data_IF_318106869334
#
_entry.id   IF_318106869334
#
_cell.length_a   1.000
_cell.length_b   1.000
_cell.length_c   1.000
_cell.angle_alpha   90.00
_cell.angle_beta   90.00
_cell.angle_gamma   90.00
#
_symmetry.space_group_name_H-M   'P 1'
#
loop_
_entity.id
_entity.type
_entity.pdbx_description
1 polymer ?
#
# COMPACT_ATOMS: atom_id res chain seq x y z
N UNK A 1 -12.32 -3.74 1.83
CA UNK A 1 -11.61 -3.03 0.52
C UNK A 1 -10.09 -4.23 0.69
N UNK A 2 -9.33 -4.04 1.93
CA UNK A 2 -8.04 -4.84 1.93
C UNK A 2 -8.45 -6.47 1.52
N UNK A 3 -9.27 -6.96 1.81
CA UNK A 3 -9.57 -7.97 1.71
C UNK A 3 -10.20 -8.57 0.36
N UNK A 4 -10.65 -7.89 -0.33
CA UNK A 4 -11.34 -7.80 -1.87
C UNK A 4 -10.35 -7.42 -2.54
N UNK A 5 -9.30 -6.69 -2.24
CA UNK A 5 -8.05 -5.79 -3.18
C UNK A 5 -6.93 -7.58 -3.22
N UNK A 6 -6.79 -7.79 -1.83
CA UNK A 6 -6.07 -9.26 -2.20
C UNK A 6 -6.82 -10.57 -3.00
N UNK A 7 -8.05 -10.66 -2.38
CA UNK A 7 -8.70 -11.42 -3.50
C UNK A 7 -8.50 -11.55 -5.00
N UNK A 8 -8.80 -10.08 -5.64
CA UNK A 8 -8.47 -9.85 -7.08
C UNK A 8 -7.08 -10.22 -7.35
N UNK A 9 -6.14 -9.63 -6.29
CA UNK A 9 -4.51 -9.60 -6.69
C UNK A 9 -4.06 -11.34 -6.68
N UNK A 10 -4.67 -12.40 -6.01
CA UNK A 10 -4.90 -13.69 -5.77
C UNK A 10 -5.41 -14.30 -7.50
N UNK A 11 -6.48 -13.18 -7.42
CA UNK A 11 -7.19 -14.16 -8.79
C UNK A 11 -6.62 -13.49 -10.04
N UNK A 12 -5.60 -12.14 -9.94
CA UNK A 12 -4.55 -12.40 -11.39
C UNK A 12 -3.40 -13.27 -11.19
N UNK A 13 -2.78 -13.67 -10.02
CA UNK A 13 -2.02 -14.61 -10.04
C UNK A 13 -2.27 -16.04 -10.44
N UNK A 14 -3.42 -16.56 -10.24
CA UNK A 14 -3.91 -17.94 -10.57
C UNK A 14 -4.23 -17.83 -12.15
N UNK A 15 -4.63 -16.72 -12.70
CA UNK A 15 -5.00 -16.67 -14.13
C UNK A 15 -3.81 -16.54 -15.07
N UNK A 16 -2.52 -16.02 -14.30
CA UNK A 16 -1.37 -15.54 -15.37
C UNK A 16 -0.34 -17.11 -15.09
N UNK A 17 -1.09 -17.99 -14.02
CA UNK A 17 -0.19 -19.35 -14.22
C UNK A 17 -0.62 -19.95 -15.55
N UNK A 18 0.12 -20.24 -16.24
CA UNK A 18 0.32 -21.06 -17.58
C UNK A 18 -0.18 -22.41 -17.18
N UNK A 19 -0.68 -23.02 -15.81
CA UNK A 19 -0.93 -24.12 -15.51
C UNK A 19 -2.01 -24.29 -14.59
N UNK A 20 -3.32 -23.71 -14.54
CA UNK A 20 -3.94 -23.34 -13.39
C UNK A 20 -4.77 -24.63 -12.81
N UNK A 21 -4.41 -26.01 -13.78
CA UNK A 21 -4.95 -26.82 -13.17
C UNK A 21 -4.00 -27.47 -12.01
N UNK A 22 -2.72 -26.88 -11.80
CA UNK A 22 -1.90 -27.63 -10.68
C UNK A 22 -2.11 -26.02 -9.60
N UNK A 23 -3.13 -25.19 -9.39
CA UNK A 23 -3.04 -24.55 -8.50
C UNK A 23 -2.62 -24.55 -6.83
N UNK A 24 -2.86 -26.08 -6.62
CA UNK A 24 -2.95 -26.49 -5.04
C UNK A 24 -1.69 -27.41 -4.81
N UNK A 25 -0.30 -27.20 -5.99
CA UNK A 25 0.38 -28.01 -6.06
C UNK A 25 1.32 -27.31 -5.26
N UNK A 26 1.90 -26.11 -5.27
CA UNK A 26 2.74 -25.16 -4.70
C UNK A 26 2.12 -25.50 -2.66
N UNK A 27 1.14 -25.85 -2.80
CA UNK A 27 0.59 -26.05 -0.98
C UNK A 27 1.09 -27.22 -0.30
N UNK A 28 1.20 -28.09 -1.66
CA UNK A 28 1.44 -29.60 -0.91
C UNK A 28 3.28 -29.36 -1.06
N UNK A 29 3.88 -28.96 -1.82
CA UNK A 29 5.19 -28.91 -2.18
C UNK A 29 5.76 -27.41 -2.17
N UNK A 30 6.17 -27.13 -0.33
CA UNK A 30 6.30 -25.46 -0.10
C UNK A 30 7.96 -25.59 -0.54
N UNK A 31 8.66 -24.74 -0.77
CA UNK A 31 9.87 -24.39 -1.35
C UNK A 31 10.46 -22.81 -0.68
N UNK A 32 11.07 -22.98 0.53
CA UNK A 32 11.25 -22.18 1.43
C UNK A 32 12.17 -20.76 0.78
N UNK A 33 12.90 -21.42 -0.25
CA UNK A 33 13.79 -20.73 -1.11
C UNK A 33 13.23 -19.65 -1.89
N UNK A 34 12.14 -19.64 -2.14
CA UNK A 34 11.53 -19.53 -3.21
C UNK A 34 10.82 -18.04 -2.70
N UNK A 35 10.61 -16.54 -3.10
CA UNK A 35 9.89 -15.88 -2.26
C UNK A 35 8.36 -15.92 -2.77
N UNK A 36 8.19 -16.43 -4.28
CA UNK A 36 7.01 -16.88 -4.78
C UNK A 36 6.33 -17.50 -3.74
N UNK A 37 6.64 -18.85 -2.92
CA UNK A 37 6.08 -19.61 -2.27
C UNK A 37 5.83 -19.26 -0.62
N UNK A 38 7.16 -18.38 -0.58
CA UNK A 38 6.77 -17.87 1.17
C UNK A 38 5.55 -16.98 0.68
N UNK A 39 5.24 -15.85 -0.20
CA UNK A 39 4.78 -14.90 -0.59
C UNK A 39 3.01 -15.26 -0.78
N UNK A 40 2.93 -16.70 -0.77
CA UNK A 40 1.61 -17.33 -1.20
C UNK A 40 1.42 -17.70 0.22
N UNK A 41 2.23 -18.25 1.08
CA UNK A 41 1.50 -18.25 2.90
C UNK A 41 1.33 -16.44 3.35
N UNK A 42 1.81 -15.87 3.04
CA UNK A 42 1.63 -14.05 3.36
C UNK A 42 0.44 -13.88 3.18
N UNK A 43 0.12 -14.03 1.68
CA UNK A 43 -1.07 -13.52 1.03
C UNK A 43 -2.59 -14.61 1.81
N UNK A 44 -2.39 -15.42 2.05
CA UNK A 44 -3.43 -15.85 2.58
C UNK A 44 -3.22 -15.55 4.26
N UNK A 45 -2.31 -15.99 4.68
CA UNK A 45 -2.42 -15.59 6.00
C UNK A 45 -3.08 -14.08 6.49
N UNK A 46 -2.72 -12.41 5.25
CA UNK A 46 -2.81 -11.22 4.93
C UNK A 46 -4.86 -11.54 5.03
N UNK A 47 -4.91 -12.55 4.56
CA UNK A 47 -6.66 -12.32 3.89
C UNK A 47 -7.16 -13.27 5.38
N UNK A 48 -6.57 -14.15 5.97
CA UNK A 48 -7.10 -14.74 6.80
C UNK A 48 -7.21 -14.31 8.50
N UNK A 49 -6.24 -13.40 8.70
CA UNK A 49 -6.37 -12.06 9.13
C UNK A 49 -7.10 -11.02 9.49
N UNK A 50 -7.33 -10.48 8.10
CA UNK A 50 -8.08 -9.27 7.85
C UNK A 50 -9.68 -9.72 8.02
N UNK A 51 -9.62 -10.94 7.65
CA UNK A 51 -11.05 -11.51 7.90
C UNK A 51 -11.23 -11.36 9.21
N UNK A 52 -10.63 -12.06 10.02
CA UNK A 52 -10.66 -12.06 11.77
C UNK A 52 -10.91 -10.25 12.12
N UNK A 53 -9.72 -9.71 11.70
CA UNK A 53 -10.17 -8.11 12.11
C UNK A 53 -11.26 -7.60 12.12
N UNK A 54 -12.28 -7.98 10.86
CA UNK A 54 -13.02 -7.22 10.48
C UNK A 54 -14.55 -7.83 11.55
N UNK A 55 -14.07 -9.30 11.54
CA UNK A 55 -15.28 -9.81 12.57
C UNK A 55 -15.06 -9.67 13.98
N UNK A 56 -13.95 -9.35 14.35
CA UNK A 56 -13.81 -8.39 16.05
C UNK A 56 -13.95 -6.71 15.79
N UNK A 57 -14.14 -6.46 15.08
CA UNK A 57 -14.66 -5.01 14.43
C UNK A 57 -16.08 -5.00 14.77
N UNK A 58 -16.74 -5.86 14.02
CA UNK A 58 -18.28 -6.45 14.06
C UNK A 58 -18.59 -7.05 15.75
N UNK A 59 -17.89 -7.46 16.57
CA UNK A 59 -18.11 -7.75 17.52
C UNK A 59 -18.07 -6.97 18.41
N UNK A 60 -17.00 -5.00 18.26
CA UNK A 60 -16.92 -4.40 19.19
C UNK A 60 -16.02 -4.77 20.13
N UNK A 61 -15.01 -5.95 19.91
CA UNK A 61 -14.11 -6.43 20.70
C UNK A 61 -12.82 -5.45 20.56
N UNK A 62 -12.64 -4.95 21.56
CA UNK A 62 -11.62 -3.66 21.16
C UNK A 62 -10.46 -4.28 21.12
N UNK A 63 -10.24 -5.51 22.26
CA UNK A 63 -8.99 -6.29 22.88
C UNK A 63 -8.20 -6.92 21.02
N UNK A 64 -9.57 -7.71 20.98
CA UNK A 64 -9.19 -8.45 19.24
C UNK A 64 -8.89 -7.58 18.18
N UNK A 65 -9.86 -6.28 18.43
CA UNK A 65 -9.48 -5.24 17.28
C UNK A 65 -7.66 -5.00 17.11
N UNK A 66 -7.67 -4.25 18.54
CA UNK A 66 -5.97 -3.92 18.26
C UNK A 66 -5.22 -5.13 17.97
N UNK A 67 -5.15 -6.79 18.41
CA UNK A 67 -4.02 -7.32 18.17
C UNK A 67 -3.46 -7.61 17.09
N UNK A 68 -5.37 -7.81 16.28
CA UNK A 68 -5.41 -7.98 14.93
C UNK A 68 -4.97 -7.12 14.34
N UNK A 69 -4.99 -5.92 14.27
CA UNK A 69 -5.01 -4.46 13.68
C UNK A 69 -3.45 -4.65 13.17
N UNK A 70 -2.85 -4.84 14.42
CA UNK A 70 -1.01 -5.22 14.65
C UNK A 70 -0.30 -6.29 14.09
N UNK A 71 -1.27 -6.98 13.81
CA UNK A 71 -0.84 -8.53 13.02
C UNK A 71 -1.10 -8.31 11.47
N UNK A 72 -2.28 -7.51 11.39
CA UNK A 72 -2.64 -7.25 10.07
C UNK A 72 -1.03 -6.21 9.45
N UNK A 73 -0.93 -5.40 10.31
CA UNK A 73 0.51 -4.65 10.05
C UNK A 73 1.84 -5.04 9.93
N UNK A 74 1.99 -6.36 10.28
CA UNK A 74 3.08 -6.80 10.69
C UNK A 74 3.11 -7.62 9.30
N UNK A 75 2.18 -8.51 8.88
CA UNK A 75 1.53 -9.33 7.81
C UNK A 75 1.96 -8.44 6.45
N UNK A 76 1.22 -7.34 6.60
CA UNK A 76 1.52 -6.08 5.13
C UNK A 76 2.85 -5.94 5.20
N UNK A 77 3.33 -5.89 5.85
CA UNK A 77 5.18 -5.95 6.11
C UNK A 77 5.59 -6.59 4.89
N UNK A 78 5.06 -7.63 6.05
CA UNK A 78 5.72 -9.01 5.12
C UNK A 78 4.97 -9.09 3.70
N UNK A 79 4.42 -8.92 3.30
CA UNK A 79 3.59 -9.34 1.88
C UNK A 79 4.49 -8.14 0.92
N UNK A 80 4.19 -7.06 1.30
CA UNK A 80 5.09 -5.70 0.61
C UNK A 80 6.56 -6.54 0.39
N UNK A 81 7.11 -6.71 1.49
CA UNK A 81 8.54 -7.26 1.34
C UNK A 81 9.18 -8.14 0.51
N UNK A 82 8.05 -9.25 1.13
CA UNK A 82 8.21 -10.16 0.18
C UNK A 82 8.13 -9.98 -0.95
N UNK A 83 6.89 -9.40 -1.75
CA UNK A 83 7.15 -8.68 -3.27
C UNK A 83 8.27 -8.12 -3.58
N UNK A 84 8.46 -7.28 -3.05
CA UNK A 84 9.23 -6.49 -3.44
C UNK A 84 10.81 -7.40 -3.58
N UNK A 85 11.06 -8.48 -2.81
CA UNK A 85 12.07 -9.56 -2.50
C UNK A 85 12.08 -10.13 -3.94
N UNK A 86 10.86 -10.58 -4.77
CA UNK A 86 10.79 -11.40 -6.13
C UNK A 86 11.42 -10.72 -6.92
N UNK A 87 12.18 -9.21 -6.93
CA UNK A 87 12.50 -9.04 -7.65
C UNK A 87 14.08 -8.87 -7.23
N UNK A 88 14.35 -8.43 -6.02
CA UNK A 88 14.94 -8.05 -5.28
C UNK A 88 16.28 -9.03 -5.06
N UNK A 89 15.44 -10.24 -5.47
CA UNK A 89 16.85 -11.52 -5.34
C UNK A 89 17.06 -11.62 -6.47
N UNK A 90 16.50 -11.63 -7.62
CA UNK A 90 17.22 -12.08 -8.58
C UNK A 90 18.60 -11.66 -9.12
N UNK A 91 19.42 -11.99 -9.04
CA UNK A 91 21.17 -12.02 -9.51
C UNK A 91 21.45 -11.17 -10.93
N UNK A 92 20.69 -12.19 -11.83
CA UNK A 92 20.86 -12.50 -13.16
C UNK A 92 20.14 -11.18 -13.46
N UNK A 93 19.49 -10.38 -12.96
CA UNK A 93 19.34 -9.14 -14.39
C UNK A 93 19.71 -7.93 -13.56
N UNK A 94 20.41 -6.84 -14.12
CA UNK A 94 21.14 -5.70 -13.77
C UNK A 94 20.30 -4.70 -13.18
N UNK A 95 19.17 -4.95 -13.56
CA UNK A 95 17.29 -3.69 -13.43
C UNK A 95 16.86 -3.94 -11.98
N UNK A 96 17.26 -5.68 -11.84
CA UNK A 96 16.86 -6.38 -10.36
C UNK A 96 17.70 -6.36 -9.25
N UNK A 97 17.85 -7.54 -8.37
CA UNK A 97 18.87 -7.73 -7.76
C UNK A 97 19.36 -6.30 -6.56
N UNK A 98 18.73 -5.84 -5.68
CA UNK A 98 18.50 -4.47 -4.79
C UNK A 98 17.60 -4.91 -3.56
N UNK A 99 18.31 -5.15 -2.40
CA UNK A 99 17.91 -5.01 -1.15
C UNK A 99 17.07 -3.74 -0.94
N UNK A 100 17.14 -2.85 -1.84
CA UNK A 100 15.79 -1.94 -1.30
C UNK A 100 14.89 -1.64 -2.14
N UNK A 101 14.66 -2.89 -2.86
CA UNK A 101 13.43 -3.32 -3.43
C UNK A 101 11.89 -3.76 -2.85
N UNK A 102 12.80 -4.65 -1.76
CA UNK A 102 11.78 -5.17 -0.33
C UNK A 102 10.97 -3.60 0.55
N UNK A 103 11.55 -2.57 0.89
CA UNK A 103 11.47 -1.74 1.79
C UNK A 103 11.09 -1.03 0.67
N UNK A 104 11.11 -0.57 -0.58
CA UNK A 104 10.86 0.49 -1.24
C UNK A 104 9.24 -0.10 -1.89
N UNK A 105 8.93 -1.04 -1.76
CA UNK A 105 7.54 -1.58 -2.36
C UNK A 105 6.55 -1.12 -0.88
N UNK A 106 7.35 -1.41 0.55
CA UNK A 106 6.38 -0.69 1.47
C UNK A 106 6.16 0.54 1.45
N UNK A 107 7.03 1.01 1.34
CA UNK A 107 6.99 2.77 1.21
C UNK A 107 5.89 3.06 -0.26
N UNK A 108 6.14 2.42 -1.20
CA UNK A 108 5.10 2.20 -2.57
C UNK A 108 3.13 2.16 -1.88
N UNK A 109 3.52 1.13 -1.35
CA UNK A 109 2.45 0.17 -1.09
C UNK A 109 1.60 1.59 0.13
N UNK A 110 2.39 2.22 1.15
CA UNK A 110 2.01 2.57 1.84
C UNK A 110 1.24 4.59 1.27
N UNK A 111 1.70 4.93 0.01
CA UNK A 111 1.87 5.70 -0.68
C UNK A 111 0.45 5.93 -1.69
N UNK A 112 0.22 4.80 -2.16
CA UNK A 112 -0.85 4.32 -2.86
C UNK A 112 -2.12 4.23 -2.07
N UNK A 113 -1.78 3.41 -1.22
CA UNK A 113 -2.74 2.97 -0.01
C UNK A 113 -3.47 3.79 0.15
N UNK A 114 -2.65 5.41 1.11
CA UNK A 114 -3.33 6.58 1.53
C UNK A 114 -3.59 7.06 0.62
N UNK A 115 -3.45 7.14 -1.05
CA UNK A 115 -4.16 8.03 -2.05
C UNK A 115 -5.19 6.91 -2.84
N UNK A 116 -5.81 5.64 -2.73
CA UNK A 116 -5.92 4.90 -2.65
C UNK A 116 -7.78 5.30 -1.68
N UNK A 117 -7.63 5.36 -0.18
CA UNK A 117 -8.01 5.42 0.95
C UNK A 117 -8.97 7.34 0.52
N UNK A 118 -8.01 7.86 0.28
CA UNK A 118 -8.31 9.47 0.08
C UNK A 118 -9.68 9.25 -1.08
N UNK A 119 -9.24 8.55 -2.09
CA UNK A 119 -10.65 8.53 -3.28
C UNK A 119 -11.46 7.30 -2.60
N UNK A 120 -11.48 6.78 -2.13
CA UNK A 120 -12.45 5.37 -1.61
C UNK A 120 -13.56 6.59 -0.62
N UNK A 121 -12.88 6.86 0.39
CA UNK A 121 -13.63 7.41 1.62
C UNK A 121 -14.16 8.79 0.73
N UNK A 122 -14.07 9.44 -0.39
CA UNK A 122 -14.28 10.84 -0.82
C UNK A 122 -15.78 10.07 -2.00
N UNK A 123 -15.45 9.25 -2.60
CA UNK A 123 -16.54 8.63 -3.35
C UNK A 123 -17.45 7.85 -2.66
N UNK A 124 -17.30 7.68 -1.48
CA UNK A 124 -17.89 6.09 -1.00
C UNK A 124 -19.27 7.58 0.08
N UNK A 125 -18.36 8.03 0.33
CA UNK A 125 -19.30 9.14 1.67
C UNK A 125 -20.07 10.78 0.65
N UNK A 126 -20.11 10.64 -0.41
CA UNK A 126 -20.54 11.15 -1.52
C UNK A 126 -21.94 10.46 -1.48
N UNK A 127 -21.40 9.51 -2.39
CA UNK A 127 -22.28 8.55 -3.07
C UNK A 127 -23.16 8.29 -1.80
N UNK A 128 -23.19 7.88 -0.51
CA UNK A 128 -24.09 7.22 0.31
C UNK A 128 -24.57 8.82 1.03
N UNK A 129 -24.42 9.75 0.44
CA UNK A 129 -25.15 11.26 0.96
C UNK A 129 -24.57 11.38 2.86
N UNK A 130 -23.21 11.00 3.06
CA UNK A 130 -22.73 10.90 4.73
C UNK A 130 -21.45 12.66 4.45
N UNK A 131 -21.80 12.97 5.60
CA UNK A 131 -20.94 14.19 6.16
C UNK A 131 -19.32 13.72 5.92
N UNK A 132 -18.16 13.92 5.46
CA UNK A 132 -17.23 13.37 5.42
C UNK A 132 -16.87 15.32 5.88
N UNK A 133 -15.24 15.15 7.00
CA UNK A 133 -14.95 15.82 7.22
C UNK A 133 -13.70 16.18 6.24
N UNK A 134 -13.18 17.62 5.72
CA UNK A 134 -12.22 17.84 4.98
C UNK A 134 -11.08 18.06 5.69
N UNK A 135 -11.07 17.74 6.65
CA UNK A 135 -9.59 17.93 7.59
C UNK A 135 -9.28 16.71 8.03
N UNK A 136 -9.90 15.69 7.97
CA UNK A 136 -9.62 14.06 7.46
C UNK A 136 -8.97 13.85 6.13
N UNK A 137 -9.11 14.54 5.30
CA UNK A 137 -8.81 14.46 3.67
C UNK A 137 -7.53 14.95 3.64
N UNK A 138 -7.44 16.33 4.10
CA UNK A 138 -6.13 17.14 4.29
C UNK A 138 -5.05 16.31 5.42
N UNK A 139 -5.68 15.67 6.31
CA UNK A 139 -4.40 14.67 7.35
C UNK A 139 -4.07 13.58 6.34
N UNK A 140 -5.11 12.55 5.62
CA UNK A 140 -4.29 11.79 4.79
C UNK A 140 -3.72 12.11 3.75
N UNK A 141 -4.07 13.43 3.62
CA UNK A 141 -2.89 13.75 2.10
C UNK A 141 -1.51 14.59 2.67
N UNK A 142 -1.38 14.94 3.87
CA UNK A 142 -0.08 15.07 4.56
C UNK A 142 0.66 13.75 4.28
N UNK A 143 0.25 12.85 5.02
CA UNK A 143 0.31 11.68 5.54
C UNK A 143 1.06 11.06 3.76
N UNK A 144 0.03 11.10 2.96
CA UNK A 144 0.63 10.39 1.04
C UNK A 144 2.09 11.10 1.03
N UNK A 145 1.88 12.64 1.07
CA UNK A 145 2.94 13.36 1.11
C UNK A 145 4.28 12.64 1.37
N UNK A 146 4.39 12.84 2.60
CA UNK A 146 5.34 12.03 3.80
C UNK A 146 6.13 10.57 2.43
N UNK A 147 4.57 9.79 2.20
CA UNK A 147 5.27 8.43 2.12
C UNK A 147 5.42 8.80 0.14
N UNK A 148 5.61 9.79 -0.57
CA UNK A 148 6.17 10.34 -1.48
C UNK A 148 7.62 10.38 -1.47
N UNK A 149 7.28 11.74 -0.62
CA UNK A 149 8.66 12.05 -0.43
C UNK A 149 10.16 10.55 0.20
N UNK A 150 9.55 9.74 0.79
CA UNK A 150 10.31 8.26 1.07
C UNK A 150 10.38 7.10 -0.28
N UNK A 151 9.54 7.13 -1.08
CA UNK A 151 9.73 6.85 -2.27
C UNK A 151 10.14 7.29 -3.41
N UNK A 152 10.40 8.49 -3.42
CA UNK A 152 11.17 9.21 -4.56
C UNK A 152 13.07 9.21 -3.92
N UNK A 153 13.10 8.99 -2.46
CA UNK A 153 14.22 8.78 -1.87
C UNK A 153 14.44 7.50 -2.02
N UNK A 154 13.82 6.62 -1.68
CA UNK A 154 14.40 4.51 -2.44
C UNK A 154 14.47 4.63 -3.95
N UNK A 155 13.90 5.76 -4.85
CA UNK A 155 13.70 5.33 -6.69
C UNK A 155 15.51 6.48 -6.55
N UNK A 156 15.66 7.14 -5.92
CA UNK A 156 16.63 8.17 -6.19
C UNK A 156 18.19 7.33 -5.81
N UNK A 157 17.94 6.77 -4.61
CA UNK A 157 19.13 5.96 -4.52
C UNK A 157 19.51 4.49 -4.53
N UNK A 158 18.45 4.01 -5.65
CA UNK A 158 18.75 2.84 -6.26
C UNK A 158 18.86 3.13 -7.19
N UNK A 159 18.64 4.02 -8.05
CA UNK A 159 19.52 4.36 -9.56
C UNK A 159 20.19 5.33 -9.74
N UNK A 160 20.54 6.10 -7.96
CA UNK A 160 22.27 6.33 -8.21
C UNK A 160 23.53 5.30 -8.07
N UNK A 161 22.91 4.48 -7.24
CA UNK A 161 23.76 2.99 -6.67
C UNK A 161 23.70 2.27 -8.45
N UNK A 162 22.49 1.96 -8.77
CA UNK A 162 22.75 1.38 -10.24
C UNK A 162 23.95 2.08 -11.10
N UNK A 163 23.43 3.26 -11.23
CA UNK A 163 24.52 4.19 -12.24
C UNK A 163 26.00 4.32 -11.89
N UNK A 164 25.99 4.25 -10.48
CA UNK A 164 27.57 4.07 -9.55
C UNK A 164 28.28 2.94 -10.09
N UNK A 165 27.39 1.72 -10.22
CA UNK A 165 28.37 0.42 -10.41
C UNK A 165 28.65 -0.19 -11.77
N UNK A 166 29.66 -0.09 -12.48
CA UNK A 166 30.18 -0.23 -13.66
C UNK A 166 29.20 -1.46 -14.45
N UNK A 167 28.98 -2.47 -13.56
CA UNK A 167 28.34 -3.77 -13.80
C UNK A 167 26.68 -3.23 -14.03
N UNK A 168 26.20 -2.63 -14.03
CA UNK A 168 24.72 -1.83 -13.79
C UNK A 168 24.62 -0.51 -14.81
N UNK A 169 25.29 -0.18 -15.09
CA UNK A 169 25.37 1.43 -15.45
C UNK A 169 24.78 1.31 -16.53
N UNK A 170 25.10 0.15 -18.05
CA UNK A 170 24.59 -0.29 -19.07
C UNK A 170 22.95 0.05 -18.62
N UNK A 171 22.20 -1.11 -17.88
CA UNK A 171 21.20 -0.91 -18.04
C UNK A 171 20.03 0.37 -17.08
N UNK A 172 21.23 1.07 -16.80
CA UNK A 172 20.29 2.16 -15.21
C UNK A 172 20.72 3.26 -16.72
N UNK A 173 21.28 3.44 -17.86
CA UNK A 173 21.37 4.35 -18.85
C UNK A 173 20.16 4.43 -19.46
N UNK A 174 20.41 2.90 -20.26
CA UNK A 174 19.25 2.45 -21.05
C UNK A 174 17.61 2.54 -20.32
N UNK A 175 17.58 2.92 -18.98
CA UNK A 175 16.45 3.28 -18.34
C UNK A 175 16.45 4.42 -18.59
N UNK A 176 17.31 5.44 -17.82
CA UNK A 176 17.22 6.66 -17.51
C UNK A 176 17.68 7.86 -18.94
N UNK A 177 18.36 7.44 -19.74
CA UNK A 177 18.44 8.13 -20.86
C UNK A 177 18.10 7.71 -22.28
N UNK A 178 18.36 6.42 -22.83
CA UNK A 178 17.87 6.60 -24.14
C UNK A 178 17.30 5.03 -24.46
N UNK A 179 16.52 4.03 -23.36
CA UNK A 179 15.28 3.38 -23.99
C UNK A 179 13.87 3.96 -24.40
N UNK A 180 14.10 4.95 -24.27
CA UNK A 180 13.04 5.58 -25.33
C UNK A 180 11.66 5.73 -24.87
N UNK A 181 10.60 4.76 -24.65
CA UNK A 181 9.59 4.77 -24.43
C UNK A 181 9.80 4.84 -22.90
N UNK A 182 10.40 3.87 -22.37
CA UNK A 182 10.60 3.57 -21.12
C UNK A 182 11.51 4.43 -20.00
N UNK A 183 11.94 5.44 -20.74
CA UNK A 183 12.72 6.55 -20.15
C UNK A 183 11.58 7.59 -19.86
N UNK A 184 10.66 7.76 -21.19
CA UNK A 184 9.40 8.77 -21.17
C UNK A 184 8.60 8.42 -19.72
N UNK A 185 8.67 6.84 -19.54
CA UNK A 185 7.75 6.43 -18.61
C UNK A 185 8.17 6.82 -17.39
N UNK A 186 9.59 6.16 -17.24
CA UNK A 186 10.37 6.75 -16.39
C UNK A 186 9.93 8.52 -15.56
N UNK A 187 10.65 9.31 -16.70
CA UNK A 187 10.56 10.95 -16.08
C UNK A 187 9.43 11.20 -16.10
N UNK A 188 8.01 10.88 -17.01
CA UNK A 188 7.00 11.98 -17.46
C UNK A 188 6.32 10.97 -16.03
N UNK A 189 6.10 9.44 -16.42
CA UNK A 189 4.88 8.96 -15.18
C UNK A 189 5.59 8.75 -14.37
N UNK A 190 6.44 8.16 -13.86
CA UNK A 190 6.46 7.66 -12.34
C UNK A 190 7.07 9.32 -11.81
N UNK A 191 8.40 9.99 -12.31
CA UNK A 191 8.95 10.84 -11.60
C UNK A 191 8.10 12.18 -11.19
N UNK A 192 7.71 12.84 -12.87
CA UNK A 192 6.49 13.98 -12.93
C UNK A 192 5.53 13.96 -12.30
N UNK A 193 4.66 12.73 -13.52
CA UNK A 193 3.05 12.76 -12.83
C UNK A 193 2.90 11.93 -12.16
N UNK A 194 4.25 10.64 -11.12
CA UNK A 194 3.52 9.89 -10.12
C UNK A 194 4.46 10.60 -8.74
N UNK A 195 5.43 11.23 -8.49
CA UNK A 195 5.74 11.88 -7.49
C UNK A 195 5.32 13.59 -7.35
N UNK A 196 6.59 14.38 -7.53
CA UNK A 196 6.33 15.35 -8.15
C UNK A 196 5.31 16.22 -8.29
N UNK A 197 4.34 16.33 -8.86
CA UNK A 197 3.28 17.32 -9.11
C UNK A 197 2.72 16.78 -7.97
N UNK A 198 1.90 15.35 -7.39
CA UNK A 198 1.24 14.88 -6.56
C UNK A 198 2.04 15.73 -5.31
N UNK A 199 2.85 15.58 -5.15
CA UNK A 199 3.95 16.01 -3.34
C UNK A 199 3.73 17.93 -3.83
N UNK A 200 4.00 18.74 -5.28
CA UNK A 200 3.74 19.68 -5.26
C UNK A 200 2.54 20.09 -4.65
N UNK A 201 1.59 19.70 -4.78
CA UNK A 201 -0.03 19.70 -4.53
C UNK A 201 -0.33 19.71 -3.44
N UNK A 202 0.53 18.48 -2.71
CA UNK A 202 0.21 18.09 -1.22
C UNK A 202 0.83 19.30 -0.09
N UNK A 203 1.81 19.76 -0.64
CA UNK A 203 3.01 20.68 0.28
C UNK A 203 2.76 22.25 0.08
N UNK A 204 2.14 22.32 -1.34
CA UNK A 204 1.66 23.96 -1.21
C UNK A 204 0.10 24.16 -0.83
N UNK A 205 0.23 25.45 0.19
CA UNK A 205 -0.57 26.53 1.19
C UNK A 205 -1.41 26.49 0.09
N UNK A 206 -1.46 27.10 -1.19
CA UNK A 206 -2.61 26.87 -2.04
C UNK A 206 -3.54 26.05 -2.52
N UNK A 207 -3.11 24.67 -2.43
CA UNK A 207 -3.65 23.61 -3.27
C UNK A 207 -4.25 22.81 -2.14
N UNK A 208 -3.05 22.14 -1.04
CA UNK A 208 -3.25 21.06 -0.16
C UNK A 208 -4.84 21.11 0.87
N UNK A 209 -5.33 22.69 0.71
CA UNK A 209 -6.52 22.62 1.34
C UNK A 209 -7.71 22.81 0.18
N UNK A 210 -7.48 21.75 -0.60
CA UNK A 210 -8.78 21.69 -1.64
C UNK A 210 -9.05 20.36 -2.16
N UNK A 211 -10.27 19.58 -1.88
CA UNK A 211 -10.26 18.29 -1.73
C UNK A 211 -10.34 18.04 -3.31
N UNK A 212 -10.62 18.78 -4.23
CA UNK A 212 -10.37 18.28 -5.67
C UNK A 212 -8.66 18.12 -5.76
N UNK A 213 -7.92 19.36 -5.51
CA UNK A 213 -6.42 19.05 -5.60
C UNK A 213 -5.92 18.13 -5.10
N UNK A 214 -6.52 17.65 -4.05
CA UNK A 214 -5.76 16.51 -3.39
C UNK A 214 -6.32 15.34 -3.69
N UNK A 215 -7.88 15.12 -4.61
CA UNK A 215 -7.95 13.85 -4.93
C UNK A 215 -7.42 14.07 -6.71
N UNK A 216 -7.49 14.75 -7.38
CA UNK A 216 -6.20 14.89 -8.18
C UNK A 216 -4.94 14.35 -8.11
N UNK A 217 -4.25 15.03 -7.02
CA UNK A 217 -3.05 14.09 -6.56
C UNK A 217 -2.91 12.60 -6.37
N UNK A 218 -4.36 12.61 -5.43
CA UNK A 218 -3.97 10.86 -5.38
C UNK A 218 -4.29 10.19 -6.54
N UNK A 219 -5.35 10.60 -7.57
CA UNK A 219 -5.29 9.51 -8.95
C UNK A 219 -3.80 9.77 -9.44
N UNK A 220 -3.32 10.87 -9.54
CA UNK A 220 -2.43 10.74 -10.18
C UNK A 220 -0.86 10.12 -9.60
N UNK A 221 -0.97 10.12 -8.26
CA UNK A 221 -0.39 8.76 -7.11
C UNK A 221 -0.25 7.31 -7.58
N UNK A 222 -1.64 7.04 -7.81
CA UNK A 222 -1.83 5.67 -8.07
C UNK A 222 -1.41 5.43 -9.24
N UNK A 223 -1.76 6.69 -10.37
CA UNK A 223 -0.99 6.24 -12.01
C UNK A 223 0.62 5.99 -11.51
N UNK A 224 1.36 7.04 -10.78
CA UNK A 224 2.36 7.14 -10.66
C UNK A 224 3.23 5.76 -10.32
N UNK A 225 2.61 5.32 -9.17
CA UNK A 225 2.81 3.41 -8.63
C UNK A 225 3.08 2.76 -9.56
N UNK A 226 1.29 2.33 -10.34
CA UNK A 226 1.48 1.89 -11.68
C UNK A 226 2.58 1.83 -12.93
N UNK A 227 2.91 2.87 -13.11
CA UNK A 227 4.66 3.53 -13.89
C UNK A 227 5.48 2.73 -13.23
N UNK A 228 5.57 2.80 -11.43
CA UNK A 228 6.67 2.45 -11.00
C UNK A 228 7.42 0.96 -10.94
N UNK A 229 5.38 0.46 -10.62
CA UNK A 229 5.41 -1.13 -10.99
C UNK A 229 6.08 -1.92 -12.72
N UNK A 230 5.27 -1.31 -13.83
CA UNK A 230 5.74 -0.89 -14.82
C UNK A 230 7.20 -1.10 -15.10
N UNK A 231 8.30 -0.29 -14.83
CA UNK A 231 9.25 0.09 -14.95
C UNK A 231 10.85 -1.10 -14.14
N UNK A 232 9.80 -1.06 -12.94
CA UNK A 232 10.59 -2.52 -12.33
C UNK A 232 10.16 -3.69 -13.22
N UNK A 233 9.30 -3.89 -13.69
CA UNK A 233 9.25 -5.80 -14.10
C UNK A 233 9.67 -5.43 -15.87
N UNK A 234 9.20 -4.69 -16.37
CA UNK A 234 9.04 -4.87 -18.27
C UNK A 234 10.83 -3.93 -18.33
N UNK A 235 11.13 -3.36 -18.30
CA UNK A 235 12.86 -2.76 -18.69
C UNK A 235 13.72 -3.65 -18.26
N UNK A 236 13.61 -4.45 -16.84
CA UNK A 236 14.50 -5.54 -16.79
C UNK A 236 14.61 -6.91 -17.12
N UNK A 237 13.38 -7.06 -18.04
CA UNK A 237 12.63 -7.85 -18.50
C UNK A 237 13.58 -7.71 -20.49
N UNK A 238 13.55 -6.88 -20.61
CA UNK A 238 13.79 -6.03 -21.85
C UNK A 238 15.23 -6.12 -22.17
N UNK A 239 15.88 -5.67 -21.48
CA UNK A 239 17.75 -5.54 -21.42
C UNK A 239 18.12 -6.94 -21.36
N UNK A 240 19.13 -7.48 -22.17
CA UNK A 240 19.47 -8.71 -22.50
C UNK A 240 20.04 -8.82 -21.05
N UNK A 241 20.36 -10.67 -20.73
CA UNK A 241 21.15 -10.95 -19.82
C UNK A 241 22.45 -10.79 -19.97
N UNK A 242 23.56 -10.78 -19.43
CA UNK A 242 24.42 -10.82 -19.94
C UNK A 242 25.07 -12.97 -19.87
N UNK A 243 24.93 -13.36 -20.59
CA UNK A 243 25.73 -14.91 -20.50
C UNK A 243 26.79 -15.41 -20.18
N UNK A 244 27.64 -14.76 -20.90
CA UNK A 244 29.44 -14.98 -20.92
C UNK A 244 29.73 -13.34 -20.91
N UNK A 245 30.28 -13.41 -19.40
CA UNK A 245 31.48 -12.17 -19.17
C UNK A 245 32.90 -11.96 -20.15
N UNK A 246 32.07 -10.66 -20.59
CA UNK A 246 33.33 -10.00 -21.61
C UNK A 246 33.67 -10.73 -23.56
N UNK A 247 32.51 -11.26 -23.04
CA UNK A 247 32.06 -11.57 -24.32
C UNK A 247 30.99 -11.21 -24.84
N UNK A 248 31.13 -11.06 -26.88
CA UNK A 248 29.78 -10.56 -27.25
C UNK A 248 29.52 -11.59 -28.31
N UNK A 249 27.91 -11.56 -27.81
CA UNK A 249 26.95 -12.87 -28.78
C UNK A 249 27.30 -12.54 -30.26
N UNK A 250 28.14 -13.40 -31.52
CA UNK A 250 28.31 -12.75 -32.65
C UNK A 250 27.06 -13.33 -33.40
N UNK A 251 26.43 -14.44 -32.85
CA UNK A 251 24.98 -15.30 -33.62
C UNK A 251 24.15 -15.87 -32.30
N UNK A 252 22.97 -15.92 -32.60
CA UNK A 252 22.25 -16.84 -31.72
C UNK A 252 20.87 -17.36 -32.42
N UNK A 253 20.72 -18.68 -32.26
CA UNK A 253 19.25 -18.70 -33.13
C UNK A 253 17.77 -18.61 -32.03
N UNK A 254 18.17 -18.16 -31.12
CA UNK A 254 17.04 -17.83 -29.86
C UNK A 254 16.73 -16.27 -29.28
N UNK A 255 17.60 -15.32 -30.50
CA UNK A 255 17.45 -13.46 -30.01
C UNK A 255 18.50 -13.64 -28.90
N UNK A 256 19.56 -14.32 -28.07
CA UNK A 256 20.26 -14.43 -27.13
C UNK A 256 20.76 -12.95 -27.79
N UNK A 257 21.34 -12.19 -26.32
CA UNK A 257 21.44 -10.83 -26.45
C UNK A 257 21.07 -9.47 -27.24
N UNK A 258 19.72 -9.97 -27.62
CA UNK A 258 18.91 -8.78 -28.24
C UNK A 258 17.97 -8.38 -27.21
N UNK A 259 17.62 -6.75 -27.74
CA UNK A 259 16.48 -6.00 -26.67
C UNK A 259 15.50 -7.26 -26.50
N UNK A 260 14.38 -7.18 -25.76
CA UNK A 260 13.60 -7.44 -25.40
C UNK A 260 12.14 -6.84 -26.27
N UNK A 261 11.33 -7.16 -26.98
CA UNK A 261 10.28 -6.04 -27.36
C UNK A 261 8.79 -6.26 -26.67
N UNK A 262 8.26 -6.05 -25.84
CA UNK A 262 7.04 -5.97 -24.97
C UNK A 262 5.98 -4.78 -25.30
N UNK A 263 4.90 -5.00 -25.70
CA UNK A 263 3.37 -4.21 -25.84
C UNK A 263 2.23 -4.92 -25.32
N UNK A 264 1.45 -3.65 -24.34
CA UNK A 264 0.00 -4.53 -23.67
C UNK A 264 -1.00 -4.81 -24.74
N UNK A 265 -1.00 -6.04 -24.89
CA UNK A 265 -2.09 -6.83 -25.43
C UNK A 265 -3.64 -6.16 -25.25
N UNK A 266 -4.79 -6.07 -26.03
CA UNK A 266 -6.48 -5.74 -25.91
C UNK A 266 -6.55 -6.76 -24.58
N UNK A 267 -6.03 -8.03 -24.10
CA UNK A 267 -6.29 -8.83 -23.58
C UNK A 267 -6.23 -8.55 -22.23
N UNK A 268 -4.60 -8.17 -21.65
CA UNK A 268 -4.03 -8.11 -20.96
C UNK A 268 -5.11 -6.62 -20.39
N UNK A 269 -5.43 -5.26 -21.25
CA UNK A 269 -6.38 -4.26 -20.71
C UNK A 269 -7.75 -4.90 -20.30
N UNK A 270 -8.34 -5.72 -21.50
CA UNK A 270 -9.91 -6.27 -20.52
C UNK A 270 -9.34 -7.11 -19.49
N UNK A 271 -8.46 -7.88 -18.97
CA UNK A 271 -8.28 -8.36 -17.54
C UNK A 271 -8.16 -7.44 -16.83
N UNK A 272 -7.30 -7.03 -16.86
CA UNK A 272 -6.77 -5.64 -15.67
C UNK A 272 -8.46 -4.73 -15.81
N UNK A 273 -9.48 -4.40 -16.18
CA UNK A 273 -10.23 -4.11 -15.86
C UNK A 273 -11.29 -4.59 -15.58
N UNK A 274 -11.52 -6.52 -16.13
CA UNK A 274 -12.30 -7.46 -15.23
C UNK A 274 -12.14 -6.92 -13.95
N UNK A 275 -10.39 -6.82 -13.15
CA UNK A 275 -10.22 -7.55 -11.79
C UNK A 275 -10.43 -6.08 -11.49
N UNK A 276 -10.37 -4.96 -11.90
CA UNK A 276 -11.41 -3.61 -11.15
C UNK A 276 -12.54 -3.57 -10.99
N UNK A 277 -13.28 -4.11 -11.99
CA UNK A 277 -14.61 -4.58 -11.93
C UNK A 277 -15.22 -5.70 -10.89
N UNK A 278 -14.58 -6.33 -10.32
CA UNK A 278 -14.55 -7.33 -8.95
C UNK A 278 -14.40 -6.82 -8.05
N UNK A 279 -13.45 -5.84 -7.82
CA UNK A 279 -13.35 -5.00 -6.75
C UNK A 279 -14.49 -3.85 -6.49
N UNK A 280 -14.35 -2.81 -7.21
CA UNK A 280 -15.38 -2.51 -7.58
C UNK A 280 -17.14 -2.99 -6.97
N UNK A 281 -17.27 -4.20 -7.88
CA UNK A 281 -18.83 -4.63 -7.61
C UNK A 281 -18.33 -5.50 -5.93
N UNK A 282 -17.59 -6.07 -5.72
CA UNK A 282 -17.54 -6.68 -4.24
C UNK A 282 -17.70 -5.67 -3.27
N UNK A 283 -16.78 -4.44 -3.68
CA UNK A 283 -16.84 -3.04 -2.54
C UNK A 283 -18.18 -2.87 -2.32
N UNK A 284 -18.55 -2.33 -3.80
CA UNK A 284 -20.56 -2.16 -3.78
C UNK A 284 -21.20 -2.87 -2.80
N UNK A 285 -20.93 -4.15 -2.91
CA UNK A 285 -22.13 -5.38 -2.67
C UNK A 285 -21.76 -5.45 -1.07
N UNK A 286 -20.47 -5.54 -0.57
CA UNK A 286 -19.89 -5.25 0.46
C UNK A 286 -20.57 -4.59 1.54
N UNK A 287 -20.22 -3.03 1.01
CA UNK A 287 -21.15 -1.81 1.46
C UNK A 287 -22.55 -1.71 1.87
N UNK A 288 -23.34 -2.48 0.83
CA UNK A 288 -24.21 -2.70 0.81
C UNK A 288 -25.45 -3.65 1.90
N UNK A 289 -24.59 -4.95 1.65
CA UNK A 289 -24.56 -5.81 2.88
C UNK A 289 -24.31 -5.45 4.32
N UNK A 290 -23.51 -5.46 4.55
CA UNK A 290 -23.07 -5.50 6.11
C UNK A 290 -23.00 -3.90 6.29
N UNK A 291 -23.33 -3.43 7.97
CA UNK A 291 -23.30 -1.83 7.92
C UNK A 291 -22.38 -1.47 8.38
N UNK A 292 -21.39 -1.26 7.64
CA UNK A 292 -19.59 -0.98 7.74
C UNK A 292 -19.35 0.26 7.66
N UNK A 293 -20.30 1.28 7.22
CA UNK A 293 -19.53 2.59 7.57
C UNK A 293 -20.26 3.45 8.48
N UNK A 294 -19.70 4.39 9.25
CA UNK A 294 -20.01 5.40 9.46
C UNK A 294 -21.05 6.06 9.88
N UNK A 295 -22.20 6.99 10.26
CA UNK A 295 -22.64 8.06 9.93
C UNK A 295 -22.44 9.21 9.35
N UNK A 296 -21.00 9.61 10.13
CA UNK A 296 -19.51 10.50 10.33
C UNK A 296 -18.91 10.23 10.20
N UNK A 297 -17.83 10.86 9.42
CA UNK A 297 -16.25 10.66 9.62
C UNK A 297 -15.80 12.15 9.73
N UNK A 298 -15.55 12.07 11.33
CA UNK A 298 -14.81 13.32 11.68
C UNK A 298 -13.33 13.54 12.37
N UNK A 299 -12.41 14.38 11.44
CA UNK A 299 -11.40 14.07 12.00
C UNK A 299 -11.04 14.60 13.36
N UNK A 300 -10.44 13.87 14.26
CA UNK A 300 -10.27 14.19 15.82
C UNK A 300 -8.84 14.47 16.11
N UNK A 301 -8.49 15.16 16.82
CA UNK A 301 -6.69 15.51 16.95
C UNK A 301 -6.57 14.79 17.46
N UNK A 302 -5.43 13.66 17.80
CA UNK A 302 -4.67 12.77 18.45
C UNK A 302 -4.32 13.74 20.40
N UNK A 303 -4.04 14.72 19.72
CA UNK A 303 -3.74 15.31 21.11
C UNK A 303 -4.92 15.79 21.75
N UNK A 304 -5.96 16.04 21.56
CA UNK A 304 -7.59 16.30 22.31
C UNK A 304 -7.71 14.78 22.58
N UNK A 305 -7.73 13.51 22.15
CA UNK A 305 -7.91 12.37 22.68
C UNK A 305 -7.19 11.79 23.49
N UNK A 306 -6.41 12.68 24.01
CA UNK A 306 -5.17 12.46 25.06
C UNK A 306 -5.70 12.75 26.23
N UNK A 307 -5.71 14.46 26.21
CA UNK A 307 -6.55 15.10 27.06
C UNK A 307 -7.82 14.48 27.74
N UNK A 308 -8.62 13.81 27.31
CA UNK A 308 -9.79 12.96 27.06
C UNK A 308 -9.64 11.63 28.26
N UNK A 309 -8.68 11.21 27.84
CA UNK A 309 -8.31 9.77 28.32
C UNK A 309 -7.67 10.24 29.83
N UNK A 310 -6.79 11.24 30.23
CA UNK A 310 -6.53 11.39 31.71
C UNK A 310 -7.50 11.63 32.43
N UNK A 311 -7.86 11.16 33.60
CA UNK A 311 -9.04 11.42 34.55
C UNK A 311 -8.50 12.64 35.19
N UNK A 312 -9.64 13.88 34.91
CA UNK A 312 -8.95 14.33 35.75
C UNK A 312 -8.64 14.90 37.33
N UNK A 313 -7.59 15.01 37.05
CA UNK A 313 -6.57 15.23 38.68
C UNK A 313 -7.77 15.94 39.50
N UNK A 314 -8.58 15.68 40.18
CA UNK A 314 -9.61 16.34 41.24
C UNK A 314 -8.32 16.68 42.27
N UNK A 315 -7.95 18.01 42.40
CA UNK A 315 -7.22 18.79 43.51
C UNK A 315 -7.99 18.36 44.84
N UNK A 316 -6.88 18.14 46.06
CA UNK A 316 -7.35 17.31 47.02
C UNK A 316 -7.28 19.24 47.40
N UNK A 317 -8.70 19.74 47.66
CA UNK A 317 -8.83 21.15 48.85
C UNK A 317 -10.35 21.15 49.74
N UNK A 318 -9.91 21.09 50.86
CA UNK A 318 -11.07 21.37 51.78
C UNK A 318 -11.91 20.51 52.16
N UNK A 319 -11.27 19.52 52.92
CA UNK A 319 -12.47 18.76 54.07
C UNK A 319 -12.26 19.65 55.17
N UNK A 320 -13.40 20.59 55.06
CA UNK A 320 -13.63 21.61 56.81
C UNK A 320 -14.45 20.23 57.63
N UNK A 321 -13.42 20.04 58.55
CA UNK A 321 -13.73 19.70 60.47
C UNK A 321 -15.58 20.08 60.44
N UNK A 322 -16.57 18.96 60.57
CA UNK A 322 -17.88 19.09 61.50
C UNK A 322 -18.06 17.90 62.71
N UNK A 323 -17.65 18.65 63.81
CA UNK A 323 -17.89 17.55 64.66
C UNK A 323 -19.37 16.80 64.72
N UNK A 324 -18.90 15.34 65.13
CA UNK A 324 -19.64 14.17 65.57
C UNK A 324 -20.25 15.15 67.36
N UNK A 325 -21.60 14.92 66.76
CA UNK A 325 -22.50 15.12 68.02
C UNK A 325 -23.32 14.24 68.08
N UNK A 326 -23.78 13.33 68.97
CA UNK A 326 -23.93 12.27 69.18
C UNK A 326 -25.69 12.47 69.97
N UNK A 327 -26.88 11.83 69.63
CA UNK A 327 -27.66 11.91 70.16
C UNK A 327 -28.32 9.95 70.69
N UNK A 328 -28.71 9.41 71.80
CA UNK A 328 -28.82 7.97 72.12
C UNK A 328 -30.20 8.04 72.14
N UNK A 329 -30.20 6.57 72.13
CA UNK A 329 -31.94 6.31 71.37
C UNK A 329 -33.02 5.92 72.31
N UNK A 330 -33.89 6.32 72.72
CA UNK A 330 -34.96 6.16 74.23
C UNK A 330 -36.22 6.20 73.68
N UNK A 331 -37.16 5.67 73.53
CA UNK A 331 -38.39 5.17 73.69
C UNK A 331 -39.67 5.00 73.01
N UNK A 332 -40.00 3.84 72.88
CA UNK A 332 -41.63 3.84 72.14
C UNK A 332 -42.49 4.01 73.27
N UNK A 333 -43.56 4.76 73.17
CA UNK A 333 -44.95 4.69 73.21
C UNK A 333 -45.64 5.48 72.63
N UNK A 334 -46.82 5.52 71.42
CA UNK A 334 -48.25 4.65 71.94
C UNK A 334 -48.68 4.39 70.15
#
# INVERSE_FOLDING_TARGET
LAIILIVAALMAIIMDWGRPDRVLVPFFHFQPRSMFSLNAILYNSYMAIGFLYLLAQFKENEKWTKILGLAAVFIAIGVHSGTGAIFGFVYVRELYNSPLLAPSFIAAALSSGTAMMIIVLHITFKATGRKLDDELIYSLAKLMGVFILVVAYFIFIENATRSYAPKNYEAASFLLLHGGKYTAYFWLGLIFMGLLVPALIVFNKSTSRSVKWVLAASWMQLIGVLFERYIIVIPAQIVPIEFFPDKEIVSSSFLDGQYGHYSVSPIEWMFSLGLIGVVVFGYGLAIRLWPMLPTEAVYTDPAKLKLESEPENLEPGEAKDEKTTTPAPGEVTS
#
